data_IF_767144670794
#
_entry.id   IF_767144670794
#
_cell.length_a   1.000
_cell.length_b   1.000
_cell.length_c   1.000
_cell.angle_alpha   90.00
_cell.angle_beta   90.00
_cell.angle_gamma   90.00
#
_symmetry.space_group_name_H-M   'P 1'
#
loop_
_entity.id
_entity.type
_entity.pdbx_description
1 polymer ?
#
# COMPACT_ATOMS: atom_id res chain seq x y z
N UNK A 1 -23.22 15.08 -44.04
CA UNK A 1 -22.38 15.19 -42.73
C UNK A 1 -22.35 16.85 -42.92
N UNK A 2 -23.11 17.70 -42.88
CA UNK A 2 -22.84 19.25 -43.13
C UNK A 2 -21.96 19.72 -41.96
N UNK A 3 -20.67 20.27 -43.10
CA UNK A 3 -19.46 21.07 -42.14
C UNK A 3 -20.30 22.48 -41.22
N UNK A 4 -19.71 22.66 -40.17
CA UNK A 4 -19.93 24.05 -39.65
C UNK A 4 -19.13 24.79 -40.33
N UNK A 5 -20.44 25.99 -40.66
CA UNK A 5 -19.61 27.16 -41.16
C UNK A 5 -18.72 28.03 -40.36
N UNK A 6 -17.96 28.95 -40.89
CA UNK A 6 -16.44 29.28 -39.69
C UNK A 6 -17.31 30.79 -38.93
N UNK A 7 -18.23 31.05 -39.11
CA UNK A 7 -18.89 31.60 -37.78
C UNK A 7 -19.61 31.13 -36.53
N UNK A 8 -19.77 29.89 -37.06
CA UNK A 8 -20.03 28.99 -35.90
C UNK A 8 -18.93 28.68 -35.28
N UNK A 9 -18.24 28.26 -35.50
CA UNK A 9 -16.67 27.73 -35.24
C UNK A 9 -16.40 28.76 -34.26
N UNK A 10 -16.14 30.24 -34.78
CA UNK A 10 -15.61 31.46 -34.28
C UNK A 10 -16.60 31.62 -33.49
N UNK A 11 -18.36 31.64 -32.92
CA UNK A 11 -18.87 32.11 -32.02
C UNK A 11 -18.61 30.88 -30.89
N UNK A 12 -18.75 29.65 -31.23
CA UNK A 12 -18.43 28.52 -30.22
C UNK A 12 -17.16 28.35 -29.56
N UNK A 13 -16.28 29.45 -29.98
CA UNK A 13 -15.36 29.07 -29.58
C UNK A 13 -14.91 30.73 -28.34
N UNK A 14 -15.82 31.73 -29.00
CA UNK A 14 -15.48 33.44 -27.98
C UNK A 14 -16.94 32.46 -27.08
N UNK A 15 -17.87 31.38 -27.15
CA UNK A 15 -18.03 31.13 -26.27
C UNK A 15 -17.78 30.53 -24.97
N UNK A 16 -16.73 29.74 -25.41
CA UNK A 16 -16.13 29.21 -24.24
C UNK A 16 -14.86 29.51 -23.85
N UNK A 17 -14.78 30.99 -24.71
CA UNK A 17 -13.26 31.72 -23.51
C UNK A 17 -14.22 32.29 -22.76
N UNK A 18 -15.24 32.41 -23.33
CA UNK A 18 -15.93 33.50 -21.63
C UNK A 18 -16.65 32.64 -20.24
N UNK A 19 -16.71 31.20 -21.16
CA UNK A 19 -17.19 30.28 -20.03
C UNK A 19 -15.19 30.14 -19.30
N UNK A 20 -14.59 29.66 -19.55
CA UNK A 20 -13.75 29.42 -18.86
C UNK A 20 -13.00 30.72 -17.91
N UNK A 21 -13.29 32.01 -18.59
CA UNK A 21 -12.87 33.46 -18.01
C UNK A 21 -13.81 32.87 -16.55
N UNK A 22 -15.38 32.99 -17.01
CA UNK A 22 -15.91 33.07 -15.89
C UNK A 22 -15.66 31.67 -14.83
N UNK A 23 -15.04 30.65 -15.27
CA UNK A 23 -15.13 30.14 -14.29
C UNK A 23 -13.87 29.65 -13.74
N UNK A 24 -13.12 30.56 -13.73
CA UNK A 24 -12.20 31.72 -13.02
C UNK A 24 -11.10 30.12 -12.54
N UNK A 25 -10.40 29.16 -13.66
CA UNK A 25 -8.69 28.60 -12.88
C UNK A 25 -9.15 28.03 -11.41
N UNK A 26 -9.80 27.34 -11.27
CA UNK A 26 -9.84 26.92 -9.83
C UNK A 26 -9.09 25.42 -9.83
N UNK A 27 -7.69 25.57 -10.39
CA UNK A 27 -6.67 24.50 -10.15
C UNK A 27 -6.77 23.98 -8.74
N UNK A 28 -7.68 23.30 -8.62
CA UNK A 28 -7.80 22.60 -7.14
C UNK A 28 -6.51 21.40 -7.47
N UNK A 29 -5.34 22.04 -7.37
CA UNK A 29 -3.97 21.41 -6.62
C UNK A 29 -4.33 20.58 -5.14
N UNK A 30 -4.19 19.34 -5.19
CA UNK A 30 -4.70 18.80 -3.88
C UNK A 30 -3.33 19.32 -3.28
N UNK A 31 -3.49 20.51 -2.50
CA UNK A 31 -2.30 20.99 -1.44
C UNK A 31 -1.76 19.56 -0.28
N UNK A 32 -0.46 18.96 -0.35
CA UNK A 32 -0.32 17.90 0.15
C UNK A 32 -0.81 17.83 1.52
N UNK A 33 -1.06 19.20 2.40
CA UNK A 33 -0.92 19.59 3.37
C UNK A 33 -2.54 19.13 4.13
N UNK A 34 -3.54 18.62 3.01
CA UNK A 34 -5.11 18.04 3.57
C UNK A 34 -5.23 16.82 3.81
N UNK A 35 -3.97 16.11 3.98
CA UNK A 35 -4.28 14.73 4.36
C UNK A 35 -3.51 14.51 5.82
N UNK A 36 -3.11 15.49 6.54
CA UNK A 36 -3.22 15.75 7.97
C UNK A 36 -4.08 16.35 8.60
N UNK A 37 -5.32 15.93 8.91
CA UNK A 37 -6.58 16.71 9.58
C UNK A 37 -7.11 15.97 10.38
N UNK A 38 -6.97 15.52 11.41
CA UNK A 38 -8.07 15.18 12.54
C UNK A 38 -9.35 16.26 12.73
N UNK A 39 -10.69 15.56 11.79
CA UNK A 39 -11.79 16.57 11.45
C UNK A 39 -12.54 16.89 13.28
N UNK A 40 -12.02 18.31 13.39
CA UNK A 40 -12.85 18.71 14.45
C UNK A 40 -13.79 20.11 13.73
N UNK A 41 -14.91 20.27 13.46
CA UNK A 41 -16.07 20.82 13.77
C UNK A 41 -15.89 21.94 14.59
N UNK A 42 -15.55 23.45 14.79
CA UNK A 42 -15.58 24.40 15.27
C UNK A 42 -16.65 25.16 14.08
N UNK A 43 -17.51 25.73 14.43
CA UNK A 43 -18.65 26.65 13.77
C UNK A 43 -18.23 27.97 14.58
N UNK A 44 -17.80 28.86 13.82
CA UNK A 44 -17.71 30.40 13.96
C UNK A 44 -18.79 31.09 14.05
N UNK A 45 -19.52 31.71 15.45
CA UNK A 45 -20.75 32.37 15.11
C UNK A 45 -19.44 33.70 16.11
N UNK A 46 -19.68 34.85 15.32
CA UNK A 46 -19.02 36.39 15.48
C UNK A 46 -20.62 36.58 16.99
N UNK A 47 -19.93 37.04 18.54
CA UNK A 47 -20.66 38.40 18.50
C UNK A 47 -19.56 38.65 19.71
N UNK A 48 -19.43 39.80 20.49
CA UNK A 48 -18.50 40.99 20.36
C UNK A 48 -18.84 41.03 22.08
N UNK A 49 -18.19 40.51 23.09
CA UNK A 49 -17.89 40.81 24.32
C UNK A 49 -17.11 39.97 25.31
N UNK A 50 -16.44 40.39 26.00
CA UNK A 50 -15.08 39.74 26.32
C UNK A 50 -15.24 39.29 28.04
N UNK A 51 -16.02 37.42 27.68
CA UNK A 51 -15.96 36.41 28.86
C UNK A 51 -14.86 35.87 28.62
N UNK A 52 -14.36 36.39 29.84
CA UNK A 52 -13.38 34.91 29.85
C UNK A 52 -13.79 33.58 30.51
N UNK A 53 -13.75 32.42 29.07
CA UNK A 53 -13.64 31.74 28.72
C UNK A 53 -13.22 30.69 29.66
N UNK A 54 -13.73 29.61 30.85
CA UNK A 54 -12.71 28.78 31.57
C UNK A 54 -12.84 27.82 30.95
N UNK A 55 -11.38 27.80 30.50
CA UNK A 55 -10.99 26.27 29.99
C UNK A 55 -11.97 25.34 30.77
N UNK A 56 -12.60 24.34 29.51
CA UNK A 56 -12.87 22.94 30.37
C UNK A 56 -11.46 22.17 30.71
N UNK A 57 -11.31 22.21 31.53
CA UNK A 57 -10.05 21.08 32.12
C UNK A 57 -10.29 20.09 31.12
N UNK A 58 -9.91 19.48 29.63
CA UNK A 58 -9.85 18.86 28.78
C UNK A 58 -9.00 17.37 29.83
N UNK A 59 -9.71 16.98 30.72
CA UNK A 59 -9.17 16.15 31.50
C UNK A 59 -8.06 15.29 30.60
N UNK A 60 -6.86 14.92 31.38
CA UNK A 60 -5.66 14.67 30.15
C UNK A 60 -5.96 13.27 30.14
N UNK A 61 -6.85 12.86 29.18
CA UNK A 61 -7.04 11.79 28.61
C UNK A 61 -5.48 10.63 28.41
N UNK A 62 -5.29 9.78 29.59
CA UNK A 62 -4.14 9.51 29.12
C UNK A 62 -3.73 8.84 27.79
N UNK A 63 -2.81 9.78 26.84
CA UNK A 63 -2.17 9.54 25.44
C UNK A 63 -1.20 8.18 25.89
N UNK A 64 -1.48 7.78 26.60
CA UNK A 64 -0.35 6.45 26.69
C UNK A 64 -0.76 5.01 26.01
N UNK A 65 -1.69 5.16 24.91
CA UNK A 65 -1.93 3.74 24.27
C UNK A 65 -1.62 3.94 22.96
N UNK A 66 -2.33 5.10 22.48
CA UNK A 66 -2.24 5.30 20.63
C UNK A 66 -0.76 5.84 20.27
N UNK A 67 -0.31 6.42 21.41
CA UNK A 67 0.99 7.28 20.89
C UNK A 67 2.13 6.12 20.71
N UNK A 68 2.10 5.26 21.42
CA UNK A 68 3.30 4.42 21.54
C UNK A 68 3.77 3.41 20.61
N UNK A 69 2.67 2.78 19.80
CA UNK A 69 3.04 1.72 18.76
C UNK A 69 3.46 2.25 17.67
N UNK A 70 4.36 3.50 17.47
CA UNK A 70 4.54 4.01 16.03
C UNK A 70 6.75 4.30 16.15
N UNK A 71 6.98 4.34 15.06
CA UNK A 71 8.64 4.47 15.24
C UNK A 71 8.94 5.81 15.12
N UNK A 72 7.55 7.04 15.63
CA UNK A 72 8.15 7.95 15.81
C UNK A 72 8.08 8.88 14.22
N UNK A 73 8.56 10.81 14.50
CA UNK A 73 8.89 11.64 13.79
C UNK A 73 9.77 11.22 12.56
N UNK A 74 11.00 10.35 13.43
CA UNK A 74 12.17 10.38 12.21
C UNK A 74 11.90 9.05 11.08
N UNK A 75 10.94 8.28 11.62
CA UNK A 75 10.39 7.77 10.77
C UNK A 75 9.36 7.16 10.26
N UNK A 76 8.65 9.05 9.96
CA UNK A 76 7.19 8.99 9.11
C UNK A 76 5.80 8.32 10.36
N UNK A 77 6.10 8.17 11.09
CA UNK A 77 4.84 7.41 12.36
C UNK A 77 4.74 6.39 11.78
N UNK A 78 5.91 5.82 11.27
CA UNK A 78 5.09 3.77 10.83
C UNK A 78 4.46 3.09 12.40
N UNK A 79 3.21 2.95 11.48
CA UNK A 79 2.71 2.00 13.01
C UNK A 79 3.48 0.17 13.20
N UNK A 80 3.06 -0.16 14.20
CA UNK A 80 3.18 -1.57 14.45
C UNK A 80 2.73 -2.36 13.62
N UNK A 81 3.53 -3.53 13.57
CA UNK A 81 3.54 -4.67 12.70
C UNK A 81 1.93 -5.50 12.55
N UNK A 82 0.64 -5.27 11.85
CA UNK A 82 -0.35 -6.43 11.97
C UNK A 82 0.06 -7.94 11.86
N UNK A 83 0.36 -8.79 12.80
CA UNK A 83 0.66 -9.73 12.32
C UNK A 83 -0.55 -10.95 12.22
N UNK A 84 -1.06 -10.45 10.90
CA UNK A 84 -2.09 -11.14 10.02
C UNK A 84 -1.57 -12.67 9.53
N UNK A 85 -2.05 -13.64 9.26
CA UNK A 85 -1.64 -15.13 8.46
C UNK A 85 -1.39 -15.05 7.46
N UNK A 86 -1.50 -13.91 6.87
CA UNK A 86 -1.26 -13.42 5.02
C UNK A 86 0.14 -12.91 5.40
N UNK A 87 0.40 -11.99 5.94
CA UNK A 87 1.56 -11.66 6.21
C UNK A 87 2.87 -12.42 6.52
N UNK A 88 2.03 -13.17 7.68
CA UNK A 88 3.35 -14.62 8.54
C UNK A 88 3.50 -15.32 6.78
N UNK A 89 2.37 -15.86 6.20
CA UNK A 89 3.15 -16.74 5.00
C UNK A 89 4.21 -15.68 3.80
N UNK A 90 3.91 -14.30 3.43
CA UNK A 90 4.49 -13.68 2.72
C UNK A 90 6.17 -13.63 3.73
N UNK A 91 6.29 -13.39 4.93
CA UNK A 91 7.42 -12.97 5.83
C UNK A 91 7.97 -14.60 5.37
N UNK A 92 7.41 -15.40 5.90
CA UNK A 92 8.16 -16.95 5.97
C UNK A 92 8.69 -16.79 4.53
N UNK A 93 8.20 -16.82 3.47
CA UNK A 93 8.53 -16.85 1.89
C UNK A 93 9.27 -15.54 1.59
N UNK A 94 9.63 -14.34 2.32
CA UNK A 94 10.60 -13.10 1.97
C UNK A 94 11.37 -13.74 2.47
N UNK A 95 11.78 -14.65 3.78
CA UNK A 95 12.91 -15.21 4.54
C UNK A 95 13.72 -16.16 3.74
N UNK A 96 12.74 -16.83 3.18
CA UNK A 96 13.38 -18.26 1.89
C UNK A 96 13.33 -17.59 0.57
N UNK A 97 13.16 -16.76 0.47
CA UNK A 97 13.51 -16.14 -1.25
C UNK A 97 14.64 -16.59 -1.89
N UNK A 98 15.73 -16.65 -1.10
CA UNK A 98 17.63 -17.31 -1.69
C UNK A 98 16.93 -19.17 -2.16
N UNK A 99 16.16 -19.60 -1.59
CA UNK A 99 16.16 -21.07 -2.40
C UNK A 99 15.07 -20.88 -3.69
N UNK A 100 14.10 -20.23 -3.39
CA UNK A 100 13.28 -19.85 -4.80
C UNK A 100 13.76 -19.88 -5.98
N UNK A 101 14.54 -19.03 -6.50
CA UNK A 101 15.74 -18.70 -7.42
C UNK A 101 16.96 -18.90 -7.62
N UNK A 102 17.82 -20.04 -7.80
CA UNK A 102 19.01 -20.40 -7.89
C UNK A 102 19.82 -19.31 -8.28
N UNK A 103 19.01 -18.41 -9.39
CA UNK A 103 19.87 -17.37 -9.97
C UNK A 103 19.76 -15.96 -8.95
N UNK A 104 18.99 -16.18 -8.03
CA UNK A 104 19.28 -14.93 -7.71
C UNK A 104 19.09 -15.27 -6.10
N UNK A 105 20.92 -15.27 -5.29
CA UNK A 105 21.13 -15.42 -4.13
C UNK A 105 21.08 -14.28 -3.39
N UNK A 106 19.74 -13.68 -2.65
CA UNK A 106 20.03 -12.91 -1.27
C UNK A 106 20.24 -13.40 0.29
N UNK A 107 20.47 -12.66 0.47
CA UNK A 107 21.31 -12.79 2.08
C UNK A 107 19.91 -13.05 2.62
N UNK A 108 19.81 -14.11 3.75
CA UNK A 108 18.95 -14.59 4.52
C UNK A 108 18.15 -13.86 5.43
N UNK A 109 16.96 -13.47 5.55
CA UNK A 109 16.19 -12.70 6.30
C UNK A 109 15.85 -12.94 7.87
N UNK A 110 16.26 -12.27 8.72
CA UNK A 110 15.63 -12.55 9.89
C UNK A 110 14.32 -13.73 9.96
N UNK A 111 14.08 -14.82 10.60
CA UNK A 111 12.84 -15.36 10.96
C UNK A 111 12.08 -14.91 11.24
N UNK A 112 12.08 -14.00 12.10
CA UNK A 112 11.04 -12.97 13.06
C UNK A 112 10.61 -11.80 12.00
N UNK A 113 9.50 -11.47 11.92
CA UNK A 113 9.47 -10.32 11.22
C UNK A 113 9.19 -8.64 12.25
N UNK A 114 9.53 -7.53 11.38
CA UNK A 114 10.19 -6.48 12.19
C UNK A 114 8.82 -6.05 12.97
N UNK A 115 9.23 -5.04 13.51
CA UNK A 115 8.53 -4.90 14.40
C UNK A 115 7.21 -3.72 14.24
N UNK A 116 7.71 -3.07 13.27
CA UNK A 116 7.12 -2.01 12.26
C UNK A 116 7.22 -2.27 10.63
N UNK A 117 6.52 -2.40 10.50
CA UNK A 117 6.30 -2.97 8.98
C UNK A 117 4.74 -2.28 8.44
N UNK A 118 4.63 -2.29 6.99
CA UNK A 118 3.65 -2.12 6.18
C UNK A 118 3.60 -2.80 5.09
N UNK A 119 2.94 -3.77 4.55
CA UNK A 119 2.80 -3.72 3.12
C UNK A 119 2.24 -2.71 2.36
N UNK A 120 2.87 -2.66 0.66
CA UNK A 120 2.41 -1.77 -0.05
C UNK A 120 2.40 -2.05 -0.89
N UNK A 121 1.37 -1.76 -2.00
CA UNK A 121 1.30 -2.16 -3.68
C UNK A 121 1.81 -0.92 -4.23
N UNK A 122 2.83 -1.56 -4.97
CA UNK A 122 3.03 -1.18 -6.46
C UNK A 122 2.63 -0.49 -7.44
N UNK A 123 2.57 1.09 -7.03
CA UNK A 123 1.60 1.72 -8.22
C UNK A 123 2.57 1.76 -9.50
N UNK A 124 2.08 1.10 -10.80
CA UNK A 124 3.21 1.21 -11.96
C UNK A 124 3.36 2.96 -12.47
N UNK A 125 4.30 3.28 -12.41
CA UNK A 125 5.11 4.86 -13.23
C UNK A 125 4.75 4.64 -14.43
N UNK A 126 3.97 5.84 -15.11
CA UNK A 126 3.92 6.12 -16.39
C UNK A 126 4.90 5.83 -17.65
N UNK A 127 6.21 5.86 -17.23
CA UNK A 127 6.82 5.81 -18.03
C UNK A 127 7.53 4.14 -18.43
N UNK A 128 6.64 2.93 -17.52
CA UNK A 128 7.17 1.75 -17.81
C UNK A 128 6.44 1.26 -19.28
N UNK A 129 8.06 0.33 -19.56
CA UNK A 129 7.19 -0.23 -20.79
C UNK A 129 6.53 -1.36 -20.38
N UNK A 130 5.28 -1.85 -21.31
CA UNK A 130 3.85 -2.74 -21.30
C UNK A 130 4.63 -4.28 -20.20
N UNK A 131 5.78 -5.02 -20.92
CA UNK A 131 6.54 -6.05 -20.52
C UNK A 131 6.84 -5.64 -18.74
N UNK A 132 6.80 -5.02 -18.47
CA UNK A 132 7.16 -4.60 -17.22
C UNK A 132 5.84 -3.90 -16.13
N UNK A 133 4.97 -3.99 -16.34
CA UNK A 133 3.62 -3.90 -15.88
C UNK A 133 2.97 -4.74 -15.45
N UNK A 134 2.51 -5.11 -14.11
CA UNK A 134 1.58 -6.31 -14.03
C UNK A 134 0.22 -5.81 -14.75
N UNK A 135 -0.57 -7.02 -14.88
CA UNK A 135 -1.62 -7.13 -15.48
C UNK A 135 -2.70 -6.47 -14.12
N UNK A 136 -3.87 -6.44 -14.88
CA UNK A 136 -5.07 -6.24 -13.86
C UNK A 136 -5.08 -6.82 -12.75
N UNK A 137 -5.60 -8.82 -13.05
CA UNK A 137 -5.62 -9.53 -12.06
C UNK A 137 -4.36 -9.78 -11.53
N UNK A 138 -3.42 -9.19 -11.70
CA UNK A 138 -1.69 -9.51 -10.55
C UNK A 138 -1.77 -8.62 -9.54
N UNK A 139 -2.32 -7.15 -9.83
CA UNK A 139 -1.92 -6.29 -8.83
C UNK A 139 -2.71 -5.85 -7.81
N UNK A 140 -3.45 -6.83 -7.14
CA UNK A 140 -3.59 -6.67 -5.81
C UNK A 140 -3.80 -8.13 -4.96
N UNK A 141 -2.89 -8.98 -5.57
CA UNK A 141 -2.68 -10.48 -5.16
C UNK A 141 -1.58 -10.76 -3.82
N UNK A 142 -1.51 -10.98 -2.85
CA UNK A 142 -0.50 -11.00 -2.05
C UNK A 142 0.25 -12.02 -2.77
N UNK A 143 1.83 -11.43 -2.05
CA UNK A 143 2.70 -11.97 -2.59
C UNK A 143 3.00 -13.33 -2.92
N UNK A 144 2.61 -14.43 -2.06
CA UNK A 144 2.48 -15.53 -2.09
C UNK A 144 2.18 -16.16 -3.26
N UNK A 145 0.56 -15.55 -3.84
CA UNK A 145 -0.09 -16.27 -4.66
C UNK A 145 0.33 -15.63 -6.33
N UNK A 146 0.68 -14.60 -6.14
CA UNK A 146 1.87 -14.12 -7.20
C UNK A 146 3.18 -15.37 -7.83
N UNK A 147 3.97 -15.72 -6.56
CA UNK A 147 4.84 -16.04 -6.60
C UNK A 147 4.88 -17.78 -7.28
N UNK A 148 3.27 -18.59 -6.11
CA UNK A 148 2.90 -19.74 -6.67
C UNK A 148 1.98 -19.73 -8.24
N UNK A 149 1.69 -18.82 -9.11
CA UNK A 149 1.53 -18.55 -10.19
C UNK A 149 2.89 -18.35 -10.97
N UNK A 150 3.79 -17.82 -10.69
CA UNK A 150 5.08 -18.38 -11.96
C UNK A 150 6.04 -18.97 -11.66
N UNK A 151 6.22 -19.47 -10.78
CA UNK A 151 7.28 -20.82 -9.96
C UNK A 151 6.53 -21.93 -10.84
N UNK A 152 8.16 -22.82 -11.37
CA UNK A 152 7.90 -24.21 -11.50
C UNK A 152 7.55 -25.01 -10.61
N UNK A 153 6.20 -25.51 -10.55
CA UNK A 153 5.74 -26.02 -9.72
C UNK A 153 6.41 -27.51 -9.96
N UNK A 154 6.43 -28.05 -11.02
CA UNK A 154 6.86 -29.35 -11.45
C UNK A 154 8.67 -29.47 -10.96
N UNK A 155 9.09 -28.39 -11.00
CA UNK A 155 10.39 -28.69 -9.85
C UNK A 155 10.74 -28.25 -8.34
N UNK A 156 10.10 -27.88 -8.15
CA UNK A 156 9.21 -27.50 -6.43
C UNK A 156 8.98 -28.85 -6.23
N UNK A 157 8.33 -29.62 -6.51
CA UNK A 157 7.68 -30.97 -6.39
C UNK A 157 8.84 -32.15 -6.19
N UNK A 158 9.37 -32.26 -7.72
CA UNK A 158 10.57 -32.85 -7.60
C UNK A 158 11.71 -32.85 -6.82
N UNK A 159 11.96 -31.74 -6.31
CA UNK A 159 13.26 -31.32 -5.37
C UNK A 159 12.74 -32.10 -4.26
N UNK A 160 11.61 -31.24 -3.48
CA UNK A 160 10.75 -31.96 -2.22
C UNK A 160 10.82 -33.34 -2.12
N UNK A 161 10.61 -33.92 -3.65
CA UNK A 161 10.80 -35.47 -3.57
C UNK A 161 12.02 -36.07 -3.37
N UNK A 162 12.69 -35.65 -3.92
CA UNK A 162 13.91 -36.16 -3.71
C UNK A 162 14.70 -35.94 -2.39
N UNK A 163 14.26 -34.97 -1.89
CA UNK A 163 14.51 -34.51 -0.27
C UNK A 163 13.54 -35.61 0.75
N UNK A 164 12.44 -35.87 0.60
CA UNK A 164 11.93 -36.43 0.95
C UNK A 164 11.82 -37.92 1.26
N UNK A 165 13.05 -38.55 0.07
CA UNK A 165 13.18 -39.64 -0.37
C UNK A 165 14.71 -39.92 0.79
N UNK A 166 15.62 -39.06 0.55
CA UNK A 166 16.39 -38.75 1.27
C UNK A 166 16.98 -38.73 2.61
N UNK A 167 15.47 -37.96 3.05
CA UNK A 167 15.05 -37.66 4.41
C UNK A 167 14.89 -39.22 4.71
N UNK A 168 14.00 -39.99 4.35
CA UNK A 168 13.25 -41.37 4.78
C UNK A 168 14.17 -42.67 4.27
N UNK A 169 15.44 -42.51 3.36
CA UNK A 169 16.40 -43.62 3.19
C UNK A 169 17.18 -44.43 4.72
N UNK A 170 17.43 -43.60 6.02
CA UNK A 170 17.81 -43.74 6.68
C UNK A 170 16.90 -44.29 8.02
N UNK A 171 15.51 -43.63 7.94
CA UNK A 171 14.46 -43.94 9.15
C UNK A 171 13.71 -45.73 8.65
N UNK A 172 13.88 -46.53 9.64
CA UNK A 172 13.11 -47.33 9.55
C UNK A 172 11.51 -47.55 9.39
N UNK A 173 11.16 -47.76 8.49
CA UNK A 173 9.35 -48.05 8.66
C UNK A 173 8.94 -48.42 9.92
N UNK A 174 8.80 -47.96 10.50
CA UNK A 174 7.60 -48.55 11.65
C UNK A 174 6.51 -48.75 11.36
N UNK A 175 6.37 -49.93 10.72
CA UNK A 175 5.25 -51.10 10.90
C UNK A 175 5.06 -51.45 11.97
N UNK A 176 4.02 -50.09 12.43
CA UNK A 176 3.00 -50.04 13.43
C UNK A 176 1.87 -51.17 12.88
N UNK A 177 1.12 -52.21 13.51
CA UNK A 177 0.68 -52.94 13.12
C UNK A 177 -1.08 -52.89 13.22
#
# INVERSE_FOLDING_TARGET
MEKPSSLQIHNFLHQAEQRLRRQGLQHRSPDPAKFCQPQGKVKSDSSAGVAHTLRVPLARARDTDQTKDTTGPDWFYLPRTDLTPEFKRDWQLLSMRGLLDPKHQKKVLRSKPPLYCRIGESTSRLNLKSRQRCTRSERNRPQFYQILGEQDVGQVKTKYSKIQRRKSSGKKKSSGG
#
